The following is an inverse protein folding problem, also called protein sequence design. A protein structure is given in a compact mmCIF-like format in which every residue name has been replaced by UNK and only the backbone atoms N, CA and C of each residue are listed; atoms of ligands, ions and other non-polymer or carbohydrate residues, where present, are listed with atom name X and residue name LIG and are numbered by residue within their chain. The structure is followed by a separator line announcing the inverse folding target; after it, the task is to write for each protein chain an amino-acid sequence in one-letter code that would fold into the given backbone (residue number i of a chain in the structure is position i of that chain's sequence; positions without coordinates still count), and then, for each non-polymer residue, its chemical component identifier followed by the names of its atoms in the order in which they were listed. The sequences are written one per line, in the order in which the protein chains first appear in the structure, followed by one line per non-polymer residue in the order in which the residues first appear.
data_IF_746314696645
#
_entry.id   IF_746314696645
#
_cell.length_a   1.000
_cell.length_b   1.000
_cell.length_c   1.000
_cell.angle_alpha   90.00
_cell.angle_beta   90.00
_cell.angle_gamma   90.00
#
_symmetry.space_group_name_H-M   'P 1'
#
loop_
_entity.id
_entity.type
_entity.pdbx_description
1 polymer ?
#
# COMPACT_ATOMS: atom_id res chain seq x y z
N UNK A 1 -12.06 1.69 -1.95
CA UNK A 1 -13.40 2.29 -2.89
C UNK A 1 -14.18 3.01 -2.33
N UNK A 2 -15.24 4.39 -3.14
CA UNK A 2 -15.67 5.33 -2.67
C UNK A 2 -17.04 4.52 -2.27
N UNK A 3 -18.12 5.51 -1.49
CA UNK A 3 -19.08 5.29 -1.24
C UNK A 3 -20.17 5.75 -2.41
N UNK A 4 -21.03 4.57 -3.35
CA UNK A 4 -21.82 4.81 -4.49
C UNK A 4 -22.57 5.84 -4.17
N UNK A 5 -23.33 6.18 -3.09
CA UNK A 5 -24.33 7.58 -3.02
C UNK A 5 -23.35 9.10 -2.90
N UNK A 6 -21.77 8.86 -2.73
CA UNK A 6 -21.35 10.21 -2.96
C UNK A 6 -20.39 9.92 -4.66
N UNK A 7 -20.58 9.43 -5.17
CA UNK A 7 -20.52 8.99 -6.50
C UNK A 7 -21.80 9.49 -7.14
N UNK A 8 -22.92 9.02 -6.96
CA UNK A 8 -23.58 9.81 -7.22
C UNK A 8 -24.12 11.32 -7.54
N UNK A 9 -23.53 11.59 -6.37
CA UNK A 9 -23.75 13.24 -5.99
C UNK A 9 -22.64 14.35 -6.32
N UNK A 10 -21.42 13.46 -6.51
CA UNK A 10 -20.57 14.06 -6.99
C UNK A 10 -19.69 13.43 -8.20
N UNK A 11 -20.30 13.67 -9.79
CA UNK A 11 -20.20 12.48 -10.48
C UNK A 11 -19.07 13.11 -11.44
N UNK A 12 -19.22 14.72 -11.38
CA UNK A 12 -17.99 15.62 -11.72
C UNK A 12 -16.70 15.61 -11.44
N UNK A 13 -16.86 15.81 -9.89
CA UNK A 13 -15.62 15.21 -9.33
C UNK A 13 -15.10 14.31 -9.43
N UNK A 14 -15.17 12.95 -9.40
CA UNK A 14 -15.39 12.06 -9.61
C UNK A 14 -14.83 11.65 -11.26
N UNK A 15 -15.18 12.09 -12.54
CA UNK A 15 -15.15 12.27 -13.09
C UNK A 15 -13.69 13.06 -13.68
N UNK A 16 -13.55 14.41 -13.00
CA UNK A 16 -12.07 14.66 -13.04
C UNK A 16 -11.16 14.66 -12.35
N UNK A 17 -11.48 13.76 -11.28
CA UNK A 17 -10.07 12.74 -10.48
C UNK A 17 -9.78 12.58 -11.48
N UNK A 18 -10.65 11.43 -12.22
CA UNK A 18 -10.05 10.43 -13.45
C UNK A 18 -8.95 10.90 -13.93
N UNK A 19 -10.15 12.02 -14.63
CA UNK A 19 -9.14 12.58 -16.22
C UNK A 19 -7.10 13.18 -15.17
N UNK A 20 -7.95 13.45 -14.13
CA UNK A 20 -6.09 14.34 -13.72
C UNK A 20 -5.12 13.15 -13.07
N UNK A 21 -5.51 11.82 -13.14
CA UNK A 21 -4.74 10.83 -12.88
C UNK A 21 -4.47 9.88 -14.26
N UNK A 22 -4.80 10.24 -15.36
CA UNK A 22 -4.91 9.77 -16.54
C UNK A 22 -5.62 8.66 -16.43
N UNK A 23 -6.49 8.49 -15.62
CA UNK A 23 -7.49 6.61 -15.45
C UNK A 23 -8.54 7.14 -16.46
N UNK A 24 -8.77 6.54 -17.42
CA UNK A 24 -10.15 5.87 -18.33
C UNK A 24 -10.85 5.23 -17.56
N UNK A 25 -12.07 6.44 -17.05
CA UNK A 25 -13.26 5.52 -16.07
C UNK A 25 -14.27 6.50 -16.19
N UNK A 26 -15.03 5.34 -16.94
CA UNK A 26 -16.64 5.75 -16.99
C UNK A 26 -17.70 6.12 -15.98
N UNK A 27 -17.83 7.05 -15.52
CA UNK A 27 -18.96 7.47 -14.55
C UNK A 27 -20.57 7.03 -14.71
N UNK A 28 -20.60 7.78 -15.83
CA UNK A 28 -21.83 6.80 -16.25
C UNK A 28 -22.06 5.47 -16.54
N UNK A 29 -21.46 4.88 -17.00
CA UNK A 29 -21.66 3.61 -17.49
C UNK A 29 -21.93 3.21 -15.73
N UNK A 30 -21.31 3.07 -14.44
CA UNK A 30 -21.15 2.97 -13.08
C UNK A 30 -22.59 3.44 -12.80
N UNK A 31 -23.20 4.40 -12.59
CA UNK A 31 -24.18 4.94 -12.42
C UNK A 31 -25.53 4.34 -13.22
N UNK A 32 -25.47 4.07 -14.78
CA UNK A 32 -26.21 3.20 -15.69
C UNK A 32 -26.23 1.52 -14.83
N UNK A 33 -25.45 0.76 -14.67
CA UNK A 33 -25.12 -0.14 -14.16
C UNK A 33 -26.48 -0.52 -12.35
N UNK A 34 -25.52 0.89 -11.30
CA UNK A 34 -26.14 0.98 -10.46
C UNK A 34 -27.82 1.28 -10.77
N UNK A 35 -28.08 1.94 -11.33
CA UNK A 35 -29.89 1.88 -11.71
C UNK A 35 -30.53 0.54 -11.53
N UNK A 36 -29.85 -0.39 -12.33
CA UNK A 36 -30.17 -1.65 -13.25
C UNK A 36 -30.13 -2.37 -12.10
N UNK A 37 -28.98 -2.36 -11.19
CA UNK A 37 -28.75 -3.11 -10.17
C UNK A 37 -29.88 -2.95 -8.86
N UNK A 38 -30.30 -1.71 -8.36
CA UNK A 38 -31.10 -1.06 -8.01
C UNK A 38 -32.68 -1.29 -8.05
N UNK A 39 -33.40 -1.15 -9.67
CA UNK A 39 -34.02 -2.06 -10.10
C UNK A 39 -34.54 -3.38 -10.01
N UNK A 40 -33.44 -4.02 -10.33
CA UNK A 40 -33.56 -5.72 -10.06
C UNK A 40 -33.84 -6.18 -8.26
N UNK A 41 -33.14 -5.53 -7.70
CA UNK A 41 -33.11 -5.81 -6.38
C UNK A 41 -34.40 -5.53 -5.54
N UNK A 42 -34.67 -4.27 -5.73
CA UNK A 42 -36.12 -4.33 -5.12
C UNK A 42 -37.21 -5.21 -5.81
N UNK A 43 -37.35 -5.21 -7.38
CA UNK A 43 -38.20 -6.42 -7.93
C UNK A 43 -37.82 -7.94 -7.27
N UNK A 44 -37.34 -8.33 -6.97
CA UNK A 44 -36.24 -9.49 -6.04
C UNK A 44 -36.96 -9.45 -4.74
N UNK A 45 -37.06 -8.57 -4.10
CA UNK A 45 -37.43 -8.73 -3.32
C UNK A 45 -38.46 -8.34 -3.08
N UNK A 46 -39.57 -7.57 -4.10
CA UNK A 46 -40.82 -7.29 -3.71
C UNK A 46 -41.61 -8.99 -4.07
N UNK A 47 -40.91 -9.43 -4.97
CA UNK A 47 -41.29 -10.82 -5.41
C UNK A 47 -41.53 -12.21 -4.27
N UNK A 48 -40.11 -12.15 -3.34
CA UNK A 48 -39.80 -12.64 -2.28
C UNK A 48 -40.75 -12.46 -1.12
N UNK A 49 -41.05 -11.04 -0.96
CA UNK A 49 -42.79 -11.08 0.11
C UNK A 49 -43.59 -11.00 -0.26
N UNK A 50 -43.51 -10.87 -1.64
CA UNK A 50 -45.01 -11.58 -2.37
C UNK A 50 -44.88 -13.29 -2.33
N UNK A 51 -43.81 -14.16 -2.50
CA UNK A 51 -43.53 -15.46 -2.21
C UNK A 51 -43.92 -16.00 -0.84
N UNK A 52 -43.47 -15.30 0.17
CA UNK A 52 -43.54 -14.92 1.82
C UNK A 52 -45.70 -15.28 2.32
N UNK A 53 -46.47 -14.36 1.82
CA UNK A 53 -47.65 -14.05 1.81
C UNK A 53 -48.13 -15.20 1.67
N UNK A 54 -47.96 -15.35 -0.01
CA UNK A 54 -48.79 -16.61 -0.76
C UNK A 54 -48.13 -18.20 0.27
N UNK A 55 -47.39 -18.20 0.50
CA UNK A 55 -47.18 -19.40 1.18
C UNK A 55 -48.21 -19.39 2.69
N UNK A 56 -47.91 -18.27 3.01
CA UNK A 56 -48.57 -18.14 4.33
C UNK A 56 -50.10 -18.67 4.18
N UNK A 57 -50.59 -18.15 2.86
CA UNK A 57 -52.24 -18.30 3.18
C UNK A 57 -52.43 -19.54 2.54
N UNK A 58 -51.79 -20.30 1.43
CA UNK A 58 -51.20 -21.87 0.92
C UNK A 58 -52.05 -22.84 2.32
N UNK A 59 -51.37 -22.13 3.47
CA UNK A 59 -51.13 -22.90 4.63
C UNK A 59 -52.85 -22.45 5.22
N UNK A 60 -53.55 -21.96 5.20
CA UNK A 60 -54.53 -21.70 5.47
C UNK A 60 -55.65 -22.09 4.99
N UNK A 61 -55.57 -22.11 3.31
CA UNK A 61 -56.82 -22.71 2.57
C UNK A 61 -56.93 -24.15 2.39
N UNK A 62 -58.41 -24.79 3.31
CA UNK A 62 -58.81 -25.37 3.01
C UNK A 62 -59.74 -26.25 1.76
N UNK A 63 -59.73 -25.21 0.70
CA UNK A 63 -60.46 -26.34 -0.15
C UNK A 63 -59.35 -26.40 -1.28
N UNK A 64 -59.65 -27.69 -2.17
CA UNK A 64 -58.52 -27.98 -2.73
C UNK A 64 -57.94 -27.58 -4.37
N UNK A 65 -59.45 -26.84 -4.77
CA UNK A 65 -58.92 -26.50 -5.95
C UNK A 65 -58.70 -25.09 -5.75
N UNK A 66 -58.47 -24.34 -4.95
CA UNK A 66 -57.99 -22.72 -4.84
C UNK A 66 -56.69 -23.11 -4.15
N UNK A 67 -56.36 -23.96 -3.37
CA UNK A 67 -55.57 -24.52 -3.06
C UNK A 67 -54.03 -25.12 -4.49
N UNK A 68 -54.59 -25.78 -5.26
CA UNK A 68 -54.07 -26.11 -6.40
C UNK A 68 -53.78 -24.97 -7.45
N UNK A 69 -54.69 -24.02 -7.40
CA UNK A 69 -54.67 -22.46 -8.01
C UNK A 69 -52.89 -21.84 -7.84
N UNK A 70 -53.32 -21.58 -6.33
CA UNK A 70 -52.57 -20.66 -5.53
C UNK A 70 -50.94 -21.78 -5.84
N UNK A 71 -50.54 -22.82 -5.87
CA UNK A 71 -49.47 -23.33 -6.05
C UNK A 71 -48.86 -23.06 -7.51
N UNK A 72 -49.89 -23.25 -8.63
CA UNK A 72 -49.17 -22.51 -9.91
C UNK A 72 -49.14 -21.22 -10.14
N UNK A 73 -50.14 -20.60 -9.74
CA UNK A 73 -49.55 -19.20 -9.09
C UNK A 73 -47.58 -18.98 -8.64
N UNK A 74 -47.69 -19.92 -7.35
CA UNK A 74 -46.55 -19.43 -6.88
C UNK A 74 -45.13 -20.09 -7.23
N UNK A 75 -45.52 -21.32 -8.26
CA UNK A 75 -44.67 -21.56 -9.53
C UNK A 75 -44.12 -20.89 -10.34
N UNK A 76 -44.78 -20.13 -10.95
CA UNK A 76 -44.70 -19.14 -11.72
C UNK A 76 -43.76 -17.78 -10.99
N UNK A 77 -44.54 -17.55 -9.96
CA UNK A 77 -43.81 -16.35 -9.36
C UNK A 77 -42.48 -16.56 -9.08
N UNK A 78 -42.44 -18.11 -8.26
CA UNK A 78 -40.81 -18.50 -8.61
C UNK A 78 -40.24 -18.51 -9.73
N UNK A 79 -40.32 -18.84 -10.60
CA UNK A 79 -39.69 -18.85 -11.88
C UNK A 79 -39.54 -17.84 -12.71
N UNK A 80 -40.43 -16.72 -12.51
CA UNK A 80 -39.80 -15.49 -12.80
C UNK A 80 -38.82 -14.66 -11.93
N UNK A 81 -39.14 -14.85 -10.59
CA UNK A 81 -37.86 -14.78 -9.83
C UNK A 81 -36.73 -14.84 -9.80
N UNK A 82 -36.71 -16.57 -9.94
CA UNK A 82 -35.08 -16.92 -9.99
C UNK A 82 -34.47 -16.27 -11.50
N UNK A 83 -35.30 -15.97 -12.79
CA UNK A 83 -34.81 -15.10 -13.74
C UNK A 83 -34.23 -13.99 -13.33
N UNK A 84 -35.16 -12.94 -12.33
CA UNK A 84 -34.74 -11.67 -12.14
C UNK A 84 -33.05 -11.86 -11.14
N UNK A 85 -33.16 -12.98 -10.01
CA UNK A 85 -32.16 -13.77 -9.49
C UNK A 85 -30.64 -13.77 -10.44
N UNK A 86 -30.69 -14.33 -11.51
CA UNK A 86 -29.75 -14.43 -12.37
C UNK A 86 -29.44 -13.65 -13.12
N UNK A 87 -30.36 -12.56 -13.53
CA UNK A 87 -30.20 -11.06 -14.14
C UNK A 87 -29.03 -10.44 -12.77
N UNK A 88 -29.90 -10.64 -11.77
CA UNK A 88 -29.80 -9.36 -10.71
C UNK A 88 -27.68 -10.09 -10.14
N UNK A 89 -27.30 -11.56 -10.59
CA UNK A 89 -25.93 -12.39 -10.20
C UNK A 89 -25.08 -11.32 -11.15
N UNK A 90 -25.36 -11.12 -13.18
CA UNK A 90 -24.72 -10.84 -13.48
C UNK A 90 -24.45 -9.13 -13.33
N UNK A 91 -25.30 -8.53 -13.35
CA UNK A 91 -25.54 -7.01 -13.16
C UNK A 91 -24.61 -6.48 -11.56
N UNK A 92 -24.56 -7.51 -10.25
CA UNK A 92 -23.84 -7.13 -9.22
C UNK A 92 -22.67 -7.49 -9.32
N UNK A 93 -22.36 -8.48 -10.50
CA UNK A 93 -20.55 -8.69 -11.51
C UNK A 93 -20.03 -7.51 -11.72
N UNK A 94 -20.96 -7.38 -12.81
CA UNK A 94 -20.46 -5.64 -13.62
C UNK A 94 -20.19 -4.83 -12.52
N UNK A 95 -21.56 -4.17 -11.75
CA UNK A 95 -20.88 -3.25 -10.48
C UNK A 95 -20.10 -3.39 -9.87
N UNK A 96 -19.51 -4.90 -9.17
CA UNK A 96 -18.25 -5.05 -8.49
C UNK A 96 -17.45 -4.97 -9.26
N UNK A 97 -17.19 -5.11 -10.78
CA UNK A 97 -16.13 -4.80 -11.51
C UNK A 97 -15.80 -2.92 -11.82
N UNK A 98 -17.11 -2.58 -11.91
CA UNK A 98 -16.76 -1.02 -12.36
C UNK A 98 -16.36 -0.02 -10.82
N UNK A 99 -16.98 -0.64 -9.72
CA UNK A 99 -16.73 0.28 -8.09
C UNK A 99 -15.38 -0.21 -7.23
N UNK A 100 -14.50 -1.30 -8.53
CA UNK A 100 -13.43 -1.36 -7.72
C UNK A 100 -12.84 -0.68 -8.70
N UNK A 101 -12.39 -0.28 -9.89
CA UNK A 101 -11.98 0.46 -11.00
C UNK A 101 -12.05 2.14 -10.40
N UNK A 102 -13.02 2.26 -9.91
CA UNK A 102 -13.44 4.06 -9.55
C UNK A 102 -12.31 4.44 -8.81
N UNK A 103 -11.98 5.25 -9.50
CA UNK A 103 -10.24 6.24 -8.80
C UNK A 103 -11.10 6.99 -7.38
N UNK A 104 -10.22 6.96 -6.63
CA UNK A 104 -10.04 8.14 -5.67
C UNK A 104 -9.36 9.61 -6.05
N UNK A 105 -9.90 10.43 -5.42
CA UNK A 105 -10.05 12.15 -5.87
C UNK A 105 -8.50 13.00 -5.11
N UNK A 106 -7.96 13.34 -6.13
CA UNK A 106 -6.58 13.82 -5.65
C UNK A 106 -6.68 15.14 -4.93
N UNK A 107 -5.88 15.22 -3.68
CA UNK A 107 -5.80 16.35 -3.10
C UNK A 107 -5.71 17.44 -3.87
N UNK A 108 -6.00 18.83 -3.63
CA UNK A 108 -6.48 19.51 -4.30
C UNK A 108 -4.43 20.57 -4.38
N UNK A 109 -4.08 19.97 -3.22
CA UNK A 109 -2.30 20.26 -3.27
C UNK A 109 -1.48 19.72 -4.12
N UNK A 110 -2.06 18.39 -4.84
CA UNK A 110 -1.18 17.44 -5.54
C UNK A 110 -0.79 18.58 -7.32
N UNK A 111 0.01 18.46 -7.68
CA UNK A 111 0.19 18.89 -8.81
C UNK A 111 -0.49 18.46 -10.23
N UNK A 112 -0.67 19.33 -11.20
CA UNK A 112 -0.78 18.79 -12.52
C UNK A 112 0.35 18.11 -12.97
N UNK A 113 -0.01 16.97 -13.91
CA UNK A 113 0.95 15.81 -14.64
C UNK A 113 0.56 14.90 -15.16
N UNK A 114 1.55 14.28 -15.42
CA UNK A 114 1.46 12.83 -16.44
C UNK A 114 2.18 11.61 -15.91
N UNK A 115 3.12 12.74 -15.84
CA UNK A 115 4.41 11.19 -14.99
C UNK A 115 5.42 11.93 -13.63
N UNK A 116 6.20 10.76 -13.70
CA UNK A 116 7.33 11.17 -13.11
C UNK A 116 8.16 12.51 -12.56
N UNK A 117 8.26 12.96 -14.29
CA UNK A 117 8.88 13.63 -14.41
C UNK A 117 8.32 15.62 -13.98
N UNK A 118 6.93 15.53 -14.18
CA UNK A 118 6.30 16.16 -13.65
C UNK A 118 5.69 16.47 -11.70
N UNK A 119 6.56 15.43 -11.11
CA UNK A 119 6.86 15.94 -9.67
C UNK A 119 7.37 17.30 -9.39
N UNK A 120 6.96 17.20 -8.26
CA UNK A 120 7.45 18.92 -7.97
C UNK A 120 8.06 18.72 -6.21
N UNK A 121 9.88 18.95 -6.74
CA UNK A 121 10.85 19.13 -5.48
C UNK A 121 9.84 20.22 -4.54
N UNK A 122 9.52 19.77 -3.00
CA UNK A 122 9.19 20.13 -2.28
C UNK A 122 10.39 21.07 -1.44
N UNK A 123 11.66 20.39 -0.67
CA UNK A 123 12.63 19.86 0.57
C UNK A 123 13.53 19.74 -0.25
N UNK A 124 14.85 20.05 -0.02
CA UNK A 124 16.10 19.54 0.00
C UNK A 124 17.05 19.34 1.32
N UNK A 125 17.54 18.64 1.40
CA UNK A 125 18.31 18.09 2.71
C UNK A 125 20.02 17.81 2.20
N UNK A 126 21.06 18.25 3.38
CA UNK A 126 22.28 17.46 2.97
C UNK A 126 23.09 18.12 1.93
N UNK A 127 24.45 18.18 2.14
CA UNK A 127 25.31 18.72 1.13
C UNK A 127 26.07 17.70 0.22
N UNK A 128 25.47 17.49 -0.95
CA UNK A 128 25.99 16.09 -1.79
C UNK A 128 28.01 16.19 -1.83
N UNK A 129 27.94 15.08 -1.36
CA UNK A 129 29.77 14.61 -1.36
C UNK A 129 30.27 15.26 -2.65
N UNK A 130 31.42 15.68 -2.38
CA UNK A 130 32.37 15.76 -3.06
C UNK A 130 33.96 15.27 -3.16
N UNK A 131 34.09 14.77 -4.02
CA UNK A 131 34.67 13.95 -4.35
C UNK A 131 35.92 14.39 -4.98
N UNK A 132 37.26 14.06 -4.68
CA UNK A 132 38.61 14.88 -5.39
C UNK A 132 38.71 13.33 -6.35
N UNK A 133 38.30 12.37 -6.42
CA UNK A 133 38.45 11.47 -7.19
C UNK A 133 37.44 10.99 -8.48
N UNK A 134 37.36 10.03 -8.97
CA UNK A 134 35.95 9.77 -9.74
C UNK A 134 35.37 8.45 -9.05
N UNK A 135 33.94 8.92 -8.46
CA UNK A 135 33.70 7.39 -7.67
C UNK A 135 33.05 6.57 -8.33
N UNK A 136 33.54 5.21 -7.61
CA UNK A 136 32.64 3.83 -8.10
C UNK A 136 30.93 4.23 -8.10
N UNK A 137 30.57 3.14 -8.97
CA UNK A 137 29.50 2.59 -8.56
C UNK A 137 29.18 1.54 -7.84
N UNK A 138 27.98 1.54 -6.75
CA UNK A 138 27.51 0.56 -5.84
C UNK A 138 28.36 -0.91 -6.57
N UNK A 139 28.13 -1.60 -7.65
CA UNK A 139 28.56 -3.19 -8.58
C UNK A 139 29.82 -3.04 -8.25
N UNK A 140 30.92 -2.20 -8.96
CA UNK A 140 32.29 -2.15 -8.46
C UNK A 140 32.93 -1.93 -7.43
N UNK A 141 32.30 -1.25 -6.36
CA UNK A 141 33.00 -0.91 -4.89
C UNK A 141 32.66 -2.22 -3.89
N UNK A 142 31.07 -2.68 -4.51
CA UNK A 142 30.61 -4.09 -3.73
C UNK A 142 31.40 -5.45 -4.01
N UNK A 143 31.55 -5.21 -5.37
CA UNK A 143 32.13 -6.46 -5.70
C UNK A 143 33.71 -6.59 -5.95
N UNK A 144 34.28 -5.79 -5.59
CA UNK A 144 35.76 -5.18 -5.12
C UNK A 144 36.27 -5.67 -3.79
N UNK A 145 34.85 -5.21 -3.07
CA UNK A 145 35.09 -5.19 -1.50
C UNK A 145 34.53 -6.82 -1.16
N UNK A 146 34.07 -7.81 -2.01
CA UNK A 146 33.77 -9.19 -1.71
C UNK A 146 32.37 -9.07 -1.26
N UNK A 147 31.79 -7.97 -1.36
CA UNK A 147 30.21 -7.85 -0.57
C UNK A 147 29.56 -8.07 -1.23
N UNK A 148 29.59 -8.06 -2.71
CA UNK A 148 28.56 -8.24 -3.50
C UNK A 148 28.91 -9.62 -4.50
N UNK A 149 27.39 -10.21 -5.05
CA UNK A 149 28.19 -11.78 -5.78
C UNK A 149 27.15 -11.62 -6.56
N UNK A 150 26.74 -11.00 -7.85
CA UNK A 150 25.77 -11.31 -9.24
C UNK A 150 25.38 -12.69 -9.96
N UNK A 151 27.26 -12.85 -10.17
CA UNK A 151 27.37 -14.18 -10.48
C UNK A 151 26.49 -15.31 -10.02
N UNK A 152 26.85 -15.60 -8.78
CA UNK A 152 26.17 -16.61 -7.74
C UNK A 152 24.81 -16.39 -7.88
N UNK A 153 24.24 -14.99 -7.71
CA UNK A 153 22.67 -14.60 -7.30
C UNK A 153 21.91 -14.98 -8.94
N UNK A 154 22.71 -14.56 -10.18
CA UNK A 154 22.34 -14.99 -11.69
C UNK A 154 21.60 -16.43 -11.83
N UNK A 155 22.83 -16.88 -11.21
CA UNK A 155 22.93 -18.84 -11.64
C UNK A 155 22.08 -19.53 -10.22
N UNK A 156 21.33 -18.88 -9.26
CA UNK A 156 20.67 -19.06 -8.63
C UNK A 156 19.10 -18.99 -8.17
N UNK A 157 19.05 -17.35 -8.92
CA UNK A 157 17.51 -16.33 -9.37
C UNK A 157 17.48 -16.43 -10.49
N UNK A 158 18.02 -16.35 -11.04
CA UNK A 158 17.99 -15.64 -12.84
C UNK A 158 18.05 -14.19 -12.52
N UNK A 159 17.58 -13.47 -13.60
CA UNK A 159 17.81 -12.00 -13.74
C UNK A 159 17.77 -11.32 -12.01
N UNK A 160 17.98 -10.12 -12.20
CA UNK A 160 18.31 -9.64 -10.95
C UNK A 160 18.56 -10.15 -9.59
N UNK A 161 19.21 -11.71 -9.64
CA UNK A 161 19.27 -12.26 -8.84
C UNK A 161 21.07 -11.89 -8.26
N UNK A 162 20.88 -11.89 -6.77
CA UNK A 162 22.27 -10.95 -5.96
C UNK A 162 22.14 -12.00 -4.70
N UNK A 163 23.52 -12.07 -4.18
CA UNK A 163 23.90 -12.62 -2.76
C UNK A 163 24.58 -11.18 -2.13
N UNK A 164 23.85 -10.57 -0.98
CA UNK A 164 24.97 -9.78 -0.26
C UNK A 164 25.51 -10.67 0.64
N UNK A 165 26.99 -10.28 0.98
CA UNK A 165 28.07 -11.24 1.60
C UNK A 165 28.95 -10.16 2.57
N UNK A 166 29.31 -10.70 3.75
CA UNK A 166 30.34 -10.46 4.65
C UNK A 166 29.66 -8.65 5.51
N UNK A 167 30.31 -7.81 4.96
CA UNK A 167 29.75 -6.54 5.20
C UNK A 167 29.04 -5.89 4.83
N UNK A 168 28.47 -6.53 4.04
CA UNK A 168 27.45 -5.30 3.12
C UNK A 168 25.79 -6.39 3.90
N UNK A 169 26.05 -7.83 4.07
CA UNK A 169 24.96 -8.44 5.11
C UNK A 169 25.27 -7.98 6.64
N UNK A 170 26.14 -7.32 6.74
CA UNK A 170 25.79 -7.11 8.38
C UNK A 170 25.42 -5.86 8.03
N UNK A 171 25.83 -4.98 7.90
CA UNK A 171 25.60 -3.37 7.45
C UNK A 171 24.11 -3.69 6.86
N UNK A 172 23.60 -3.78 6.14
CA UNK A 172 21.75 -4.35 5.86
C UNK A 172 21.35 -4.88 7.19
N UNK A 173 22.01 -5.78 8.00
CA UNK A 173 21.34 -6.08 9.35
C UNK A 173 20.92 -4.76 10.20
N UNK A 174 22.66 -3.80 10.61
CA UNK A 174 22.42 -2.69 11.41
C UNK A 174 21.57 -1.46 10.86
N UNK A 175 20.88 -1.78 9.37
CA UNK A 175 20.04 -0.69 9.16
C UNK A 175 18.96 -1.53 9.39
N UNK A 176 18.61 -2.90 9.82
CA UNK A 176 17.11 -2.90 9.96
C UNK A 176 17.32 -3.09 11.65
N UNK A 177 17.82 -3.24 12.34
CA UNK A 177 18.09 -2.47 13.64
C UNK A 177 18.28 -1.31 14.08
N UNK A 178 18.88 -0.35 13.53
CA UNK A 178 18.85 0.88 13.65
C UNK A 178 17.53 1.43 13.21
N UNK A 179 16.84 1.01 12.25
CA UNK A 179 15.35 1.45 11.97
C UNK A 179 14.31 1.09 13.06
N UNK A 180 14.96 -0.16 13.32
CA UNK A 180 13.56 -0.83 14.65
C UNK A 180 13.96 -0.16 16.06
N UNK A 181 14.82 0.02 16.04
CA UNK A 181 15.27 1.03 17.70
C UNK A 181 15.32 2.56 17.34
N UNK A 182 15.28 3.54 16.05
CA UNK A 182 14.36 4.69 15.99
C UNK A 182 12.78 4.69 16.42
N UNK A 183 11.89 3.62 15.94
CA UNK A 183 10.88 3.59 16.00
C UNK A 183 9.97 3.21 17.61
N UNK A 184 11.00 2.38 18.32
CA UNK A 184 10.71 2.35 19.78
C UNK A 184 10.61 3.12 20.65
N UNK A 185 12.09 4.35 19.92
CA UNK A 185 12.39 5.03 20.78
C UNK A 185 11.44 6.48 20.71
N UNK A 186 10.98 6.45 19.40
CA UNK A 186 9.73 7.13 18.72
C UNK A 186 8.26 7.48 19.85
N UNK A 187 7.98 5.90 20.33
CA UNK A 187 6.98 5.78 21.26
C UNK A 187 7.29 6.02 22.80
N UNK A 188 6.60 7.03 23.40
CA UNK A 188 7.28 7.19 24.79
C UNK A 188 6.69 6.04 25.34
N UNK A 189 8.03 5.48 25.84
CA UNK A 189 8.05 4.54 27.00
C UNK A 189 7.72 2.83 26.39
N UNK A 190 8.55 2.49 25.58
CA UNK A 190 8.40 1.24 25.34
C UNK A 190 9.06 0.05 26.60
N UNK A 191 7.48 0.37 27.45
CA UNK A 191 7.87 -1.19 28.43
C UNK A 191 6.32 -2.29 27.53
N UNK A 192 6.77 -3.16 27.70
CA UNK A 192 5.67 -3.72 27.22
C UNK A 192 4.30 -3.88 27.78
N UNK A 193 4.11 -2.60 28.53
CA UNK A 193 2.90 -2.28 29.10
C UNK A 193 2.23 -1.37 28.26
N UNK A 194 3.04 -0.62 27.73
CA UNK A 194 2.75 0.67 26.23
C UNK A 194 1.57 -0.30 25.02
N UNK A 195 1.57 -1.46 24.88
CA UNK A 195 1.01 -1.98 23.88
C UNK A 195 -0.45 -2.55 24.80
N UNK A 196 -0.29 -2.38 26.26
CA UNK A 196 -1.63 -2.62 26.75
C UNK A 196 -2.62 -0.99 26.62
N UNK A 197 -4.02 -1.35 26.69
CA UNK A 197 -5.23 -0.52 26.74
C UNK A 197 -4.90 0.59 27.69
N UNK A 198 -4.53 2.02 26.61
CA UNK A 198 -4.22 2.94 27.41
C UNK A 198 -4.56 4.35 26.20
N UNK A 199 -4.23 5.69 26.48
CA UNK A 199 -4.26 6.82 25.99
C UNK A 199 -3.51 6.76 24.55
N UNK A 200 -4.52 6.88 23.31
CA UNK A 200 -3.65 6.67 22.10
C UNK A 200 -2.40 7.60 21.43
N UNK A 201 -3.09 8.90 22.13
CA UNK A 201 -1.66 9.47 21.83
C UNK A 201 0.29 9.16 22.94
N UNK A 202 -0.29 8.08 23.27
CA UNK A 202 1.03 8.27 24.50
C UNK A 202 1.35 6.32 23.41
N UNK A 203 0.73 5.88 22.57
CA UNK A 203 1.08 4.57 22.01
C UNK A 203 1.96 4.77 21.01
N UNK A 204 3.15 4.06 21.05
CA UNK A 204 4.38 3.42 20.05
C UNK A 204 4.36 2.86 18.98
N UNK A 205 4.56 2.71 17.66
CA UNK A 205 4.76 2.06 16.58
C UNK A 205 4.56 0.38 17.19
N UNK A 206 3.81 0.01 16.68
CA UNK A 206 4.12 -1.78 16.98
C UNK A 206 4.81 -2.40 15.75
N UNK A 207 5.97 -3.19 15.94
CA UNK A 207 6.72 -3.66 14.91
C UNK A 207 6.20 -4.94 14.59
N UNK A 208 6.18 -5.32 13.97
CA UNK A 208 5.09 -6.58 13.11
C UNK A 208 6.24 -7.00 12.23
N UNK A 209 6.13 -8.43 12.30
CA UNK A 209 6.23 -9.41 10.77
C UNK A 209 5.14 -9.76 10.52
N UNK A 210 5.09 -9.45 9.07
CA UNK A 210 3.88 -9.69 8.40
C UNK A 210 3.70 -10.95 7.37
N UNK A 211 2.91 -11.60 6.87
CA UNK A 211 2.95 -12.56 5.89
C UNK A 211 3.21 -12.08 4.23
N UNK A 212 3.78 -12.43 3.49
CA UNK A 212 4.37 -12.00 2.41
C UNK A 212 3.58 -13.08 1.39
N UNK A 213 2.96 -13.88 1.96
CA UNK A 213 1.66 -15.18 1.14
C UNK A 213 0.71 -14.29 1.22
N UNK A 214 0.02 -13.89 0.19
CA UNK A 214 -1.58 -12.86 0.64
C UNK A 214 -2.39 -13.95 -0.47
N UNK A 215 -3.88 -13.29 0.33
CA UNK A 215 -4.62 -13.67 -0.25
C UNK A 215 -5.59 -12.72 -1.17
N UNK A 216 -5.81 -12.99 -2.79
CA UNK A 216 -6.49 -12.11 -3.79
C UNK A 216 -7.39 -11.14 -3.20
N UNK A 217 -8.65 -11.21 -2.43
CA UNK A 217 -8.81 -10.28 -1.47
C UNK A 217 -8.03 -8.92 -1.24
N UNK A 218 -7.45 -9.30 -0.35
CA UNK A 218 -6.25 -8.44 0.62
C UNK A 218 -5.89 -7.28 -0.44
N UNK A 219 -5.57 -7.65 -1.84
CA UNK A 219 -4.68 -7.30 -3.11
C UNK A 219 -5.81 -6.19 -3.92
N UNK A 220 -7.39 -7.12 -3.77
CA UNK A 220 -8.43 -6.02 -3.86
C UNK A 220 -8.72 -4.68 -3.15
N UNK A 221 -8.39 -5.38 -1.61
CA UNK A 221 -8.80 -3.66 -0.75
C UNK A 221 -8.30 -3.02 -0.82
N UNK A 222 -6.40 -3.66 -0.52
CA UNK A 222 -5.73 -2.43 -0.42
C UNK A 222 -5.51 -1.49 -2.16
N UNK A 223 -6.59 -1.92 -3.06
CA UNK A 223 -6.11 -1.22 -4.63
C UNK A 223 -4.89 -1.88 -5.76
N UNK A 224 -4.06 -3.07 -5.21
CA UNK A 224 -3.12 -3.17 -6.16
C UNK A 224 -3.67 -3.97 -7.14
N UNK A 225 -4.49 -4.83 -7.27
CA UNK A 225 -5.34 -5.28 -8.42
C UNK A 225 -6.95 -4.92 -8.73
N UNK A 226 -6.95 -4.51 -9.75
CA UNK A 226 -6.73 -5.39 -11.10
C UNK A 226 -5.49 -4.51 -11.65
N UNK A 227 -5.14 -3.34 -11.25
CA UNK A 227 -4.03 -2.53 -12.60
C UNK A 227 -2.92 -2.98 -12.31
N UNK A 228 -1.99 -3.37 -10.80
CA UNK A 228 -0.95 -3.85 -10.93
C UNK A 228 -0.76 -5.15 -10.73
N UNK A 229 -1.75 -6.23 -11.14
CA UNK A 229 -1.61 -7.83 -11.09
C UNK A 229 -0.41 -8.15 -11.58
N UNK A 230 0.03 -7.37 -13.09
CA UNK A 230 1.09 -7.82 -13.69
C UNK A 230 2.39 -7.99 -13.08
N UNK A 231 2.75 -7.28 -12.38
CA UNK A 231 3.61 -7.02 -11.30
C UNK A 231 3.90 -7.82 -10.32
N UNK A 232 2.75 -8.60 -9.86
CA UNK A 232 2.47 -9.39 -8.64
C UNK A 232 3.00 -10.95 -9.17
N UNK A 233 3.97 -11.78 -8.19
CA UNK A 233 4.27 -12.85 -8.43
C UNK A 233 2.77 -13.63 -7.80
N UNK A 234 2.52 -14.95 -8.74
CA UNK A 234 1.31 -15.26 -8.01
C UNK A 234 1.38 -16.46 -7.90
N UNK A 235 1.16 -17.51 -7.09
CA UNK A 235 1.84 -19.22 -6.64
C UNK A 235 0.49 -20.15 -7.75
N UNK A 236 0.71 -21.35 -7.84
CA UNK A 236 -0.06 -22.64 -8.33
C UNK A 236 -1.51 -22.41 -7.85
N UNK A 237 -1.22 -22.42 -6.32
CA UNK A 237 -2.63 -22.62 -5.52
C UNK A 237 -3.49 -20.95 -5.66
N UNK A 238 -2.78 -19.75 -6.43
CA UNK A 238 -3.91 -19.35 -6.63
C UNK A 238 -3.50 -17.74 -5.40
N UNK A 239 -2.99 -18.28 -4.41
CA UNK A 239 -2.56 -17.04 -3.61
C UNK A 239 -1.07 -15.90 -4.12
N UNK A 240 -1.12 -14.87 -3.90
CA UNK A 240 -0.08 -13.68 -3.89
C UNK A 240 0.77 -13.46 -3.35
N UNK A 241 2.63 -13.47 -3.78
CA UNK A 241 3.63 -12.77 -3.11
C UNK A 241 3.22 -11.39 -2.93
N UNK A 242 3.47 -10.88 -1.59
CA UNK A 242 3.48 -9.64 -1.38
C UNK A 242 4.32 -8.52 -1.81
N UNK A 243 4.04 -7.15 -2.92
CA UNK A 243 4.96 -6.37 -3.24
C UNK A 243 5.26 -5.96 -1.97
N UNK A 244 5.06 -5.52 -1.05
CA UNK A 244 4.86 -4.35 0.30
C UNK A 244 4.08 -5.46 1.38
N UNK A 245 4.75 -4.79 2.82
CA UNK A 245 4.39 -5.18 3.83
C UNK A 245 2.81 -4.29 3.89
N UNK A 246 2.36 -3.55 3.65
CA UNK A 246 1.28 -2.32 3.39
C UNK A 246 0.54 -3.32 3.47
N UNK A 247 0.14 -4.50 2.19
CA UNK A 247 -1.24 -4.94 2.07
C UNK A 247 -1.34 -6.07 2.96
N UNK A 248 -0.57 -6.90 3.73
CA UNK A 248 -0.63 -8.17 4.84
C UNK A 248 -1.42 -6.93 6.17
N UNK A 249 -0.92 -5.78 6.06
CA UNK A 249 -0.85 -5.46 7.86
C UNK A 249 -2.13 -4.16 7.61
N UNK A 250 -2.59 -4.00 6.52
CA UNK A 250 -4.42 -3.35 6.17
C UNK A 250 -5.40 -5.03 6.64
N UNK A 251 -5.05 -5.89 6.01
CA UNK A 251 -5.38 -6.89 6.02
C UNK A 251 -5.09 -7.39 7.79
N UNK A 252 -4.97 -7.18 8.27
CA UNK A 252 -4.78 -7.76 10.18
C UNK A 252 -6.11 -7.15 10.72
N UNK A 253 -6.78 -6.01 10.22
CA UNK A 253 -7.80 -5.31 10.52
C UNK A 253 -9.12 -6.07 9.78
N UNK A 254 -8.86 -5.91 8.52
CA UNK A 254 -10.26 -6.65 7.61
C UNK A 254 -11.45 -7.22 8.67
N UNK A 255 -12.58 -6.61 8.39
CA UNK A 255 -13.61 -7.19 8.98
C UNK A 255 -13.90 -6.92 10.64
N UNK A 256 -13.20 -5.92 10.96
CA UNK A 256 -12.99 -5.05 12.62
C UNK A 256 -13.60 -4.16 12.59
N UNK A 257 -13.91 -4.15 13.62
CA UNK A 257 -14.84 -2.60 14.32
C UNK A 257 -13.87 -2.40 15.39
N UNK A 258 -13.05 -1.09 15.39
CA UNK A 258 -11.91 -0.75 16.13
C UNK A 258 -12.78 0.15 17.46
N UNK A 259 -12.40 0.55 18.79
CA UNK A 259 -12.95 1.67 19.32
C UNK A 259 -11.70 3.11 18.85
N UNK A 260 -12.90 4.00 18.78
CA UNK A 260 -12.48 5.61 18.85
C UNK A 260 -10.98 5.47 19.65
N UNK A 261 -11.07 5.25 21.05
CA UNK A 261 -10.15 5.58 21.77
C UNK A 261 -8.83 4.80 21.42
N UNK A 262 -8.91 3.72 20.37
CA UNK A 262 -7.79 2.81 19.79
C UNK A 262 -7.39 3.56 18.57
N UNK A 263 -7.40 4.58 18.38
CA UNK A 263 -6.96 5.52 17.12
C UNK A 263 -6.10 6.31 17.80
N UNK A 264 -5.20 6.74 16.85
CA UNK A 264 -4.16 5.51 15.47
C UNK A 264 -3.87 4.70 16.27
N UNK A 265 -3.82 3.50 14.91
CA UNK A 265 -3.43 2.12 15.07
C UNK A 265 -1.89 2.57 14.05
N UNK A 266 -0.42 2.60 14.61
CA UNK A 266 0.98 3.20 14.05
C UNK A 266 1.63 1.90 14.10
N UNK A 267 1.41 1.23 12.93
CA UNK A 267 2.33 -0.14 12.33
C UNK A 267 3.77 0.33 12.07
N UNK A 268 4.62 -0.44 12.18
CA UNK A 268 6.06 -0.59 11.90
C UNK A 268 6.02 -2.53 10.99
N UNK A 269 5.70 -2.48 9.79
CA UNK A 269 5.95 -3.62 9.24
C UNK A 269 7.00 -4.77 8.35
N UNK A 270 7.69 -5.28 8.75
CA UNK A 270 8.65 -5.70 8.30
C UNK A 270 8.20 -7.03 7.16
N UNK A 271 8.45 -6.98 6.01
CA UNK A 271 8.04 -8.09 5.55
C UNK A 271 9.37 -8.53 4.12
N UNK A 272 9.34 -9.59 3.44
CA UNK A 272 9.94 -9.77 2.43
C UNK A 272 8.59 -9.09 0.99
N UNK A 273 9.40 -8.57 0.20
CA UNK A 273 8.57 -7.77 -1.46
C UNK A 273 8.84 -8.55 -2.61
N UNK A 274 8.16 -9.25 -3.50
CA UNK A 274 8.41 -9.51 -4.70
C UNK A 274 7.71 -9.00 -5.59
N UNK A 275 8.18 -8.10 -6.28
CA UNK A 275 8.08 -7.36 -7.73
C UNK A 275 8.37 -8.25 -8.88
N UNK A 276 7.55 -8.27 -10.26
CA UNK A 276 8.51 -8.50 -11.16
C UNK A 276 8.64 -7.57 -12.40
N UNK A 277 8.22 -6.39 -12.19
CA UNK A 277 9.11 -5.49 -12.43
C UNK A 277 8.80 -5.41 -13.82
N UNK A 278 7.49 -6.00 -14.34
CA UNK A 278 7.08 -6.46 -15.63
C UNK A 278 6.92 -4.92 -16.50
N UNK A 279 7.17 -3.73 -15.89
CA UNK A 279 7.03 -2.25 -16.22
C UNK A 279 8.06 -1.50 -16.61
N UNK A 280 9.10 -2.13 -16.21
CA UNK A 280 11.04 -1.80 -16.41
C UNK A 280 11.71 -2.01 -17.22
N UNK A 281 10.83 -2.43 -18.38
CA UNK A 281 12.08 -2.75 -19.77
C UNK A 281 12.92 -1.49 -19.74
N UNK A 282 14.47 -2.48 -19.83
CA UNK A 282 16.09 -1.44 -19.69
C UNK A 282 15.97 -0.70 -18.56
N UNK A 283 15.26 -1.03 -17.65
CA UNK A 283 15.82 0.36 -16.37
C UNK A 283 16.41 -0.52 -15.25
N UNK A 284 17.66 0.01 -14.87
CA UNK A 284 18.04 -0.35 -13.66
C UNK A 284 18.61 -1.93 -14.08
N UNK A 285 19.27 -2.28 -15.36
CA UNK A 285 19.24 -3.94 -15.58
C UNK A 285 20.49 -4.33 -14.76
N UNK A 286 21.57 -3.73 -14.03
CA UNK A 286 22.50 -4.07 -13.36
C UNK A 286 22.80 -3.59 -12.01
N UNK A 287 23.13 -4.42 -11.16
CA UNK A 287 23.44 -3.70 -9.80
C UNK A 287 22.01 -4.56 -8.91
N UNK A 288 21.69 -4.02 -7.98
CA UNK A 288 20.93 -4.45 -7.09
C UNK A 288 19.84 -2.93 -6.42
N UNK A 289 19.40 -2.00 -7.15
CA UNK A 289 18.90 -0.94 -7.23
C UNK A 289 17.27 -1.09 -7.70
N UNK A 290 17.24 -2.10 -8.38
CA UNK A 290 16.05 -2.93 -8.87
C UNK A 290 16.31 -4.44 -8.59
N UNK A 291 15.30 -5.21 -8.19
CA UNK A 291 15.53 -6.22 -7.73
C UNK A 291 13.75 -6.72 -7.45
N UNK A 292 13.87 -8.65 -7.71
CA UNK A 292 12.89 -9.15 -7.90
C UNK A 292 12.12 -9.63 -6.55
N UNK A 293 13.08 -9.40 -4.85
CA UNK A 293 12.90 -9.59 -4.16
C UNK A 293 14.12 -9.14 -3.23
N UNK A 294 13.33 -7.95 -2.11
CA UNK A 294 14.14 -7.19 -1.22
C UNK A 294 13.17 -7.08 0.08
N UNK A 295 13.56 -6.58 0.89
CA UNK A 295 13.49 -6.64 2.46
C UNK A 295 12.62 -5.17 2.22
N UNK A 296 11.39 -4.91 3.46
CA UNK A 296 11.29 -3.37 3.19
C UNK A 296 10.65 -3.20 4.64
N UNK A 297 10.53 -2.25 5.83
CA UNK A 297 9.97 -2.02 6.80
C UNK A 297 8.94 -0.60 5.95
N UNK A 298 7.80 -1.10 6.25
CA UNK A 298 7.01 -0.13 6.12
C UNK A 298 5.98 0.54 7.27
N UNK A 299 5.65 1.38 7.29
CA UNK A 299 4.80 2.55 8.47
C UNK A 299 3.35 2.22 7.88
N UNK A 300 2.83 2.04 8.44
CA UNK A 300 1.44 1.94 8.50
C UNK A 300 0.20 2.63 9.49
N UNK A 301 -0.41 3.53 9.19
CA UNK A 301 -1.49 4.07 10.28
C UNK A 301 -2.73 3.80 9.91
N UNK A 302 -3.88 3.71 10.46
CA UNK A 302 -4.85 3.55 11.10
C UNK A 302 -5.44 4.50 11.66
N UNK A 303 -6.12 6.06 11.44
CA UNK A 303 -6.34 7.21 12.39
C UNK A 303 -8.17 7.22 12.03
N UNK A 304 -8.51 7.99 12.37
CA UNK A 304 -10.08 8.74 12.48
C UNK A 304 -9.99 9.09 11.20
N UNK A 305 -11.84 9.36 10.82
CA UNK A 305 -12.29 9.51 9.60
C UNK A 305 -12.12 11.15 9.53
N UNK A 306 -11.68 11.58 9.31
CA UNK A 306 -10.71 13.47 9.50
C UNK A 306 -9.52 13.52 8.10
N UNK A 307 -10.02 14.04 7.84
CA UNK A 307 -8.79 14.82 6.39
C UNK A 307 -7.99 15.20 7.27
N UNK A 308 -7.82 16.38 8.21
CA UNK A 308 -7.00 16.97 8.96
C UNK A 308 -5.92 15.87 9.82
N UNK A 309 -6.85 14.93 10.28
CA UNK A 309 -5.54 13.36 11.02
C UNK A 309 -5.09 13.08 9.42
N UNK A 310 -6.10 12.61 8.56
CA UNK A 310 -4.72 12.55 7.03
C UNK A 310 -3.43 13.06 7.23
N UNK A 311 -3.67 14.19 6.88
CA UNK A 311 -2.26 15.00 6.66
C UNK A 311 -1.89 15.24 7.67
N UNK A 312 -2.29 15.24 9.22
CA UNK A 312 -1.54 15.23 10.21
C UNK A 312 -0.31 14.20 9.74
N UNK A 313 -0.86 12.71 9.75
CA UNK A 313 -0.04 11.28 9.90
C UNK A 313 0.69 11.55 8.71
N UNK A 314 0.34 11.70 7.56
CA UNK A 314 1.00 12.05 6.27
C UNK A 314 2.32 12.58 6.58
N UNK A 315 1.99 13.82 6.71
CA UNK A 315 3.66 14.44 7.62
C UNK A 315 3.89 13.89 8.82
N UNK A 316 3.92 13.22 9.39
CA UNK A 316 4.30 12.14 11.24
C UNK A 316 5.23 11.07 9.82
N UNK A 317 4.27 10.26 9.01
CA UNK A 317 5.36 9.30 8.71
C UNK A 317 6.57 9.44 7.80
N UNK A 318 6.24 10.35 6.74
CA UNK A 318 7.64 11.51 5.87
C UNK A 318 8.46 11.46 6.47
N UNK A 319 8.02 12.69 7.78
CA UNK A 319 9.31 12.87 8.45
C UNK A 319 9.90 11.54 9.21
N UNK A 320 9.41 10.72 9.67
CA UNK A 320 10.19 9.38 10.68
C UNK A 320 11.26 9.32 9.21
N UNK A 321 10.82 8.74 8.04
CA UNK A 321 11.63 8.29 6.74
C UNK A 321 13.01 9.61 6.61
N UNK A 322 12.73 11.47 6.78
CA UNK A 322 13.18 12.04 6.40
C UNK A 322 14.35 12.09 7.53
N UNK A 323 14.16 11.75 9.13
CA UNK A 323 14.89 11.75 9.87
C UNK A 323 16.07 10.12 10.33
N UNK A 324 15.50 9.12 9.48
CA UNK A 324 16.26 8.35 9.40
C UNK A 324 17.23 8.72 8.40
N UNK A 325 16.96 9.25 7.53
CA UNK A 325 17.78 9.28 6.20
C UNK A 325 18.84 10.40 7.01
N UNK A 326 18.24 11.27 7.60
CA UNK A 326 19.07 12.58 8.15
C UNK A 326 20.51 11.91 9.22
N UNK A 327 19.93 10.74 9.84
CA UNK A 327 20.76 10.05 10.94
C UNK A 327 21.77 9.51 9.95
N UNK A 328 21.42 9.32 8.74
CA UNK A 328 22.41 8.30 8.08
C UNK A 328 23.63 9.29 7.33
N UNK A 329 23.18 10.56 7.59
CA UNK A 329 23.68 11.67 6.56
C UNK A 329 24.02 11.57 4.95
N UNK A 330 22.90 11.29 5.08
CA UNK A 330 22.40 10.90 3.18
C UNK A 330 21.94 12.30 2.33
N UNK A 331 21.74 13.06 1.44
CA UNK A 331 21.37 14.05 0.98
C UNK A 331 20.55 13.51 0.04
N UNK A 332 19.33 13.91 0.57
CA UNK A 332 18.09 13.51 -0.30
C UNK A 332 17.50 14.70 -0.38
N UNK A 333 16.25 14.77 -1.63
CA UNK A 333 15.04 15.80 -1.57
C UNK A 333 13.73 14.67 -1.40
N UNK A 334 12.90 15.70 -1.16
CA UNK A 334 11.40 15.51 -1.22
C UNK A 334 10.72 15.94 -2.25
N UNK A 335 9.78 15.27 -2.71
CA UNK A 335 9.26 15.74 -4.33
C UNK A 335 7.46 15.14 -3.83
N UNK A 336 6.86 15.76 -4.28
CA UNK A 336 5.29 15.56 -4.25
C UNK A 336 4.76 15.44 -5.48
N UNK A 337 4.39 13.85 -5.43
CA UNK A 337 3.98 13.70 -6.71
C UNK A 337 2.62 13.79 -7.53
N UNK A 338 2.83 14.83 -9.12
CA UNK A 338 1.54 14.67 -9.67
C UNK A 338 0.51 13.59 -9.91
N UNK A 339 -0.70 14.36 -9.93
CA UNK A 339 -1.64 13.30 -10.03
C UNK A 339 -1.92 12.61 -11.09
N UNK A 340 -1.18 12.23 -12.15
CA UNK A 340 -0.96 11.08 -13.29
C UNK A 340 0.12 10.06 -12.46
N UNK A 341 0.89 10.39 -11.48
CA UNK A 341 1.80 9.67 -10.81
C UNK A 341 1.18 9.16 -9.60
N UNK A 342 -0.19 9.23 -9.60
CA UNK A 342 -0.58 8.62 -8.21
C UNK A 342 -1.47 7.21 -8.53
N UNK A 343 -1.60 5.93 -7.75
CA UNK A 343 -1.84 5.14 -7.69
C UNK A 343 -3.62 5.25 -7.74
N UNK A 344 -4.33 4.06 -7.76
CA UNK A 344 -5.67 4.07 -8.17
C UNK A 344 -6.51 4.96 -6.47
N UNK A 345 -5.87 4.01 -5.49
CA UNK A 345 -6.58 4.63 -3.80
C UNK A 345 -5.75 6.06 -3.53
N UNK A 346 -4.25 6.42 -4.16
CA UNK A 346 -3.66 7.70 -3.42
C UNK A 346 -4.49 8.85 -3.40
N UNK A 347 -4.76 9.69 -2.41
CA UNK A 347 -4.99 10.83 -2.30
C UNK A 347 -3.91 11.96 -2.46
N UNK A 348 -2.44 11.65 -1.97
CA UNK A 348 -1.65 12.03 -2.33
C UNK A 348 -0.42 11.05 -1.97
N UNK A 349 0.72 11.70 -2.57
CA UNK A 349 1.92 10.65 -2.23
C UNK A 349 2.91 12.05 -2.34
N UNK A 350 4.33 11.41 -1.92
CA UNK A 350 5.42 12.16 -1.29
C UNK A 350 6.32 10.90 -1.75
N UNK A 351 7.61 11.13 -2.30
CA UNK A 351 9.06 10.27 -2.51
C UNK A 351 9.75 11.08 -1.93
N UNK A 352 10.95 10.50 -1.09
CA UNK A 352 12.15 10.54 -0.68
C UNK A 352 13.04 9.55 -1.83
N UNK A 353 13.69 11.07 -2.03
CA UNK A 353 14.74 10.18 -3.07
C UNK A 353 16.01 10.23 -2.68
N UNK A 354 17.15 9.82 -2.48
CA UNK A 354 18.46 9.70 -1.60
C UNK A 354 19.55 10.30 -3.17
N UNK A 355 20.57 10.85 -2.59
CA UNK A 355 21.29 11.42 -3.97
C UNK A 355 22.05 9.63 -4.70
N UNK A 356 22.81 9.50 -5.39
CA UNK A 356 23.15 8.70 -5.93
C UNK A 356 24.07 9.23 -6.92
N UNK A 357 25.69 9.24 -6.43
CA UNK A 357 26.97 9.85 -6.99
C UNK A 357 27.22 9.35 -8.19
N UNK A 358 27.42 8.19 -8.90
CA UNK A 358 27.83 7.65 -10.14
C UNK A 358 26.80 7.77 -11.03
N UNK A 359 25.35 8.13 -10.41
CA UNK A 359 24.39 8.35 -11.48
C UNK A 359 24.14 10.10 -11.76
N UNK A 360 24.97 10.61 -10.78
CA UNK A 360 24.87 12.25 -10.24
C UNK A 360 23.14 12.77 -10.64
N UNK A 361 22.98 11.86 -9.91
CA UNK A 361 21.43 11.85 -9.83
C UNK A 361 20.18 11.37 -8.13
N UNK A 362 19.00 12.17 -8.30
CA UNK A 362 18.53 11.14 -6.56
C UNK A 362 17.46 10.18 -7.40
N UNK A 363 17.28 8.93 -6.36
CA UNK A 363 16.63 8.42 -6.58
C UNK A 363 16.27 7.70 -5.39
N UNK A 364 14.88 7.14 -5.85
CA UNK A 364 13.66 6.96 -5.06
C UNK A 364 14.32 5.89 -3.60
N UNK A 365 14.12 6.13 -2.37
CA UNK A 365 14.20 5.32 -0.77
C UNK A 365 12.61 4.84 -0.88
N UNK A 366 11.72 5.84 -0.78
CA UNK A 366 10.87 5.61 0.54
C UNK A 366 9.68 6.57 -0.73
N UNK A 367 8.37 5.88 -0.36
CA UNK A 367 6.98 6.57 -0.95
C UNK A 367 6.05 6.68 0.53
N UNK A 368 6.07 7.83 0.80
CA UNK A 368 4.45 8.12 1.80
C UNK A 368 3.48 8.44 1.03
N UNK A 369 2.27 8.15 1.50
CA UNK A 369 0.48 8.05 0.63
C UNK A 369 -0.19 7.78 1.88
N UNK A 370 -1.32 8.64 1.35
CA UNK A 370 -2.77 8.56 2.63
C UNK A 370 -3.89 8.17 1.33
N UNK A 371 -5.10 7.52 1.74
CA UNK A 371 -6.25 7.02 1.19
C UNK A 371 -7.17 7.39 1.72
N UNK A 372 -7.37 8.40 2.63
CA UNK A 372 -8.61 8.31 3.09
C UNK A 372 -9.08 7.16 3.66
N UNK A 373 -10.68 6.81 3.55
CA UNK A 373 -11.33 5.73 3.51
C UNK A 373 -11.47 4.43 2.57
N UNK A 374 -10.24 4.70 1.23
CA UNK A 374 -10.64 3.48 0.12
C UNK A 374 -10.43 2.64 0.35
N UNK A 375 -9.38 2.41 1.20
CA UNK A 375 -8.83 0.59 1.44
C UNK A 375 -9.43 0.41 2.51
N UNK A 376 -9.91 0.66 3.50
CA UNK A 376 -10.86 0.44 4.45
C UNK A 376 -11.94 0.10 4.23
N UNK A 377 -12.77 0.70 3.35
CA UNK A 377 -14.38 0.32 2.71
C UNK A 377 -14.14 -0.87 2.46
N UNK A 378 -13.04 -0.93 1.31
CA UNK A 378 -13.14 -2.79 0.66
C UNK A 378 -12.50 -3.57 1.52
N UNK A 379 -11.75 -3.34 2.60
CA UNK A 379 -11.24 -4.44 3.44
C UNK A 379 -12.58 -4.16 4.93
N UNK A 380 -13.85 -3.67 4.78
CA UNK A 380 -14.62 -3.30 6.01
C UNK A 380 -13.91 -2.94 7.43
N UNK A 381 -12.90 -2.33 7.33
CA UNK A 381 -12.26 -1.46 8.85
C UNK A 381 -13.23 -0.74 9.28
N UNK A 382 -13.31 -0.69 9.67
CA UNK A 382 -14.26 0.39 10.54
C UNK A 382 -13.93 0.77 12.41
N UNK A 383 -14.62 2.20 12.34
CA UNK A 383 -14.32 2.05 14.10
C UNK A 383 -15.50 2.87 14.89
N UNK A 384 -16.29 2.64 16.02
CA UNK A 384 -17.10 3.41 16.17
C UNK A 384 -17.04 4.40 17.00
N UNK A 385 -17.86 5.75 16.36
CA UNK A 385 -17.39 7.29 16.89
C UNK A 385 -18.28 7.43 18.47
N UNK A 386 -18.00 8.81 18.72
CA UNK A 386 -18.31 8.44 20.21
C UNK A 386 -19.72 8.74 19.99
N UNK A 387 -20.54 9.03 19.07
CA UNK A 387 -22.07 9.51 18.78
C UNK A 387 -22.60 7.73 18.59
N UNK A 388 -21.79 6.77 18.62
CA UNK A 388 -22.33 5.80 18.20
C UNK A 388 -22.10 5.18 16.81
N UNK A 389 -21.97 5.90 16.00
CA UNK A 389 -21.72 5.66 14.36
C UNK A 389 -20.49 4.40 13.88
N UNK A 390 -20.69 3.77 13.26
CA UNK A 390 -19.76 3.30 12.64
C UNK A 390 -19.00 4.39 11.25
N UNK A 391 -17.95 3.99 11.53
CA UNK A 391 -17.46 4.92 10.29
C UNK A 391 -15.94 4.43 9.79
N UNK A 392 -15.70 4.85 8.40
CA UNK A 392 -14.63 3.79 8.05
C UNK A 392 -13.30 4.69 8.55
N UNK A 393 -11.88 3.79 8.78
CA UNK A 393 -10.85 4.33 9.32
C UNK A 393 -10.20 4.94 7.78
N UNK A 394 -9.15 5.75 8.34
CA UNK A 394 -8.47 6.70 7.44
C UNK A 394 -7.28 5.43 7.15
N UNK A 395 -6.35 5.57 5.78
CA UNK A 395 -5.45 4.72 5.87
C UNK A 395 -4.43 5.32 5.39
N UNK A 396 -2.94 4.92 5.42
CA UNK A 396 -1.65 5.92 5.14
C UNK A 396 -0.57 4.97 5.11
N UNK A 397 -0.20 5.09 4.50
CA UNK A 397 1.24 4.14 4.09
C UNK A 397 2.70 5.01 3.89
N UNK A 398 3.82 4.51 4.19
CA UNK A 398 5.42 5.25 4.04
C UNK A 398 6.48 3.87 4.42
N UNK A 399 7.16 3.75 3.36
CA UNK A 399 8.57 3.33 3.49
C UNK A 399 9.42 3.30 4.59
N UNK A 400 9.26 2.90 5.86
CA UNK A 400 10.31 3.29 7.07
C UNK A 400 11.74 3.04 6.20
N UNK A 401 12.18 2.08 5.62
CA UNK A 401 13.27 1.68 5.22
C UNK A 401 13.13 0.27 3.84
N UNK A 402 13.96 0.65 2.81
CA UNK A 402 13.61 -0.43 2.16
C UNK A 402 15.55 -1.11 1.66
N UNK A 403 15.89 -1.88 0.90
CA UNK A 403 17.43 -2.09 0.59
C UNK A 403 18.36 -1.04 0.06
N UNK A 404 17.79 -0.27 -0.70
CA UNK A 404 18.42 0.80 -1.19
C UNK A 404 19.34 1.70 -0.56
N UNK A 405 18.73 2.04 0.42
CA UNK A 405 19.88 3.12 1.53
C UNK A 405 21.07 2.20 1.89
N UNK A 406 21.48 0.74 1.68
CA UNK A 406 22.48 0.46 1.70
C UNK A 406 23.27 0.57 0.51
N UNK A 407 22.52 0.96 -0.88
CA UNK A 407 23.88 1.10 -1.70
C UNK A 407 23.70 2.93 -1.55
N UNK A 408 23.10 3.41 -1.38
CA UNK A 408 23.23 4.76 -1.06
C UNK A 408 24.36 5.37 -0.08
N UNK A 409 24.60 4.65 0.95
CA UNK A 409 25.92 4.65 2.14
C UNK A 409 26.71 3.98 1.31
N UNK A 410 26.72 2.73 0.90
CA UNK A 410 28.41 2.72 -0.09
C UNK A 410 28.78 3.53 -0.74
N UNK A 411 27.74 4.19 -2.05
CA UNK A 411 28.42 5.67 -2.83
C UNK A 411 28.52 6.90 -2.48
N UNK A 412 27.86 7.14 -1.28
CA UNK A 412 28.25 8.37 -0.89
C UNK A 412 29.54 8.53 0.46
N UNK A 413 29.46 7.10 0.98
CA UNK A 413 30.68 7.24 2.12
C UNK A 413 31.62 6.42 1.94
N UNK A 414 31.92 6.51 0.20
CA UNK A 414 32.95 5.77 -0.52
C UNK A 414 34.45 6.85 0.07
N UNK A 415 35.86 6.23 -0.35
CA UNK A 415 36.49 6.74 -0.14
C UNK A 415 37.76 6.19 -1.14
N UNK A 416 38.89 7.42 -1.31
CA UNK A 416 39.31 7.30 -2.62
C UNK A 416 40.70 5.66 -3.25
N UNK A 417 40.85 5.00 -1.55
CA UNK A 417 41.23 3.83 -1.96
C UNK A 417 40.40 2.82 -1.86
N UNK A 418 38.79 3.10 -2.20
CA UNK A 418 37.40 1.78 -2.32
C UNK A 418 37.56 1.79 -0.64
N UNK A 419 37.42 2.16 0.33
CA UNK A 419 36.82 1.98 1.44
C UNK A 419 35.92 2.31 1.56
N UNK A 420 35.09 2.24 2.51
CA UNK A 420 33.68 2.54 2.79
C UNK A 420 33.61 3.25 4.32
N UNK A 421 33.39 4.49 4.74
CA UNK A 421 33.23 4.88 5.72
C UNK A 421 31.73 4.57 6.65
N UNK A 422 31.79 4.05 7.54
CA UNK A 422 30.47 3.56 8.43
C UNK A 422 29.62 4.52 8.71
N UNK A 423 28.31 4.96 8.40
CA UNK A 423 27.81 5.93 9.38
C UNK A 423 27.62 5.66 10.52
N UNK A 424 28.27 7.19 11.19
CA UNK A 424 28.41 7.07 12.82
C UNK A 424 26.87 6.09 13.63
N UNK A 425 25.94 6.08 13.27
CA UNK A 425 25.14 5.61 13.91
C UNK A 425 24.61 4.11 13.61
N UNK A 426 25.46 3.54 12.47
CA UNK A 426 25.14 2.36 12.75
C UNK A 426 26.27 1.23 13.42
N UNK A 427 27.16 2.34 13.19
CA UNK A 427 28.75 1.61 14.09
C UNK A 427 28.79 0.93 15.26
N UNK A 428 27.63 1.06 16.10
CA UNK A 428 27.14 0.13 17.51
C UNK A 428 26.63 -1.02 16.54
N UNK A 429 25.66 -0.80 15.47
CA UNK A 429 25.19 -2.54 15.34
C UNK A 429 26.28 -3.26 13.95
N UNK A 430 26.79 -2.87 13.94
CA UNK A 430 28.75 -3.01 13.34
C UNK A 430 29.73 -3.51 14.01
N UNK A 431 29.41 -3.76 15.65
CA UNK A 431 30.44 -3.86 16.72
C UNK A 431 31.54 -3.07 16.55
N UNK A 432 30.92 -1.76 16.78
CA UNK A 432 32.27 -0.82 16.70
C UNK A 432 33.32 -0.09 15.25
N UNK A 433 33.07 -1.02 14.22
CA UNK A 433 33.44 -0.67 13.03
C UNK A 433 32.96 -0.06 12.13
N UNK A 434 34.14 1.14 12.16
CA UNK A 434 34.22 2.25 11.35
C UNK A 434 34.45 2.45 10.09
N UNK A 435 35.00 1.25 9.44
CA UNK A 435 35.54 1.56 7.66
C UNK A 435 35.42 0.29 7.22
N UNK A 436 34.82 -0.03 6.34
CA UNK A 436 34.29 -1.97 5.15
C UNK A 436 35.75 -1.33 4.60
N UNK A 437 36.81 -2.55 4.66
CA UNK A 437 38.03 -1.98 3.16
C UNK A 437 38.21 -3.47 3.02
N UNK A 438 39.36 -3.28 2.14
CA UNK A 438 39.50 -4.95 1.54
C UNK A 438 40.49 -5.56 2.35
N UNK A 439 40.34 -6.82 2.93
CA UNK A 439 41.20 -7.44 3.82
C UNK A 439 42.30 -8.41 3.06
#
# INVERSE_FOLDING_TARGET
MLDIKFIRENKDLIAQGAKKKHIDFDVEALLSVDDKRRELTQAVEKKRAEQNEVSDKIVKISDKAEKEQMIIEMKMLKDEMQKEEEQLKEIMTQWQTLMVAVPNIPDMSVPEGVDDKDNKELKVWGEIPKFDFTPKNHIELMTDLGMLDLERGTKVAGFRGYFLKGDAARLQFALWQFVQDFFLKKGKGASSDTYAEGNSEARGWIPMIVPSLLKRELLLGTGYIPQGEEDLYKTQDGEYLSGTAEVATMGYYMDEILEKKDLPKKMLAFSDAFRREAGSHGKDTKGILRVHEFYKFEQVVLCEASHTDSVKYHEEIQRNTEEITEALGLPYHVVINCAGDLGLGQVKKYDIEVWLPSENTYRETGSASYFHDFQTRRLNIRYRDDDGKLKFVHSLNNTALSGRPLIMIVENYQQADGSINIPEVLQPYMGGQQIISKS
#
